data_IF_426958136678
#
_entry.id   IF_426958136678
#
_cell.length_a   1.000
_cell.length_b   1.000
_cell.length_c   1.000
_cell.angle_alpha   90.00
_cell.angle_beta   90.00
_cell.angle_gamma   90.00
#
_symmetry.space_group_name_H-M   'P 1'
#
loop_
_entity.id
_entity.type
_entity.pdbx_description
1 polymer ?
#
# COMPACT_ATOMS: atom_id res chain seq x y z
N UNK A 1 24.65 2.41 15.51
CA UNK A 1 23.75 2.73 15.45
C UNK A 1 23.80 3.83 14.45
N UNK A 2 25.05 4.51 14.04
CA UNK A 2 25.11 5.15 12.54
C UNK A 2 24.36 3.81 11.60
N UNK A 3 25.44 3.41 11.27
CA UNK A 3 25.48 1.90 10.12
C UNK A 3 23.99 1.59 10.17
N UNK A 4 23.54 0.76 11.17
CA UNK A 4 22.08 0.31 11.47
C UNK A 4 20.94 1.51 10.57
N UNK A 5 21.08 2.95 11.16
CA UNK A 5 20.27 3.54 10.65
C UNK A 5 20.39 4.04 9.25
N UNK A 6 21.27 4.31 8.58
CA UNK A 6 21.69 4.16 7.17
C UNK A 6 21.14 3.14 6.31
N UNK A 7 21.36 1.84 6.96
CA UNK A 7 20.82 0.30 5.97
C UNK A 7 19.67 0.43 5.94
N UNK A 8 18.69 1.18 7.39
CA UNK A 8 17.13 1.02 7.22
C UNK A 8 16.64 2.27 6.08
N UNK A 9 17.20 3.28 6.31
CA UNK A 9 17.11 4.69 5.13
C UNK A 9 16.98 3.94 4.02
N UNK A 10 17.99 3.55 4.06
CA UNK A 10 18.46 3.15 2.58
C UNK A 10 17.76 2.14 1.85
N UNK A 11 16.53 1.32 2.88
CA UNK A 11 15.82 -0.46 2.95
C UNK A 11 14.73 0.79 2.38
N UNK A 12 13.81 1.54 3.30
CA UNK A 12 13.06 1.93 3.08
C UNK A 12 12.75 3.09 1.88
N UNK A 13 13.81 4.18 1.57
CA UNK A 13 13.81 4.51 -0.17
C UNK A 13 13.74 3.14 -0.71
N UNK A 14 14.24 2.41 -1.23
CA UNK A 14 14.40 1.70 -2.57
C UNK A 14 12.78 1.17 -2.25
N UNK A 15 12.53 0.69 -1.33
CA UNK A 15 11.27 -0.25 -0.93
C UNK A 15 9.76 0.86 -1.78
N UNK A 16 9.88 2.52 -1.16
CA UNK A 16 9.17 3.23 -1.24
C UNK A 16 9.13 3.61 -3.48
N UNK A 17 10.45 4.10 -3.58
CA UNK A 17 10.75 3.93 -5.21
C UNK A 17 10.19 2.94 -5.57
N UNK A 18 10.23 1.53 -5.41
CA UNK A 18 9.83 0.49 -6.23
C UNK A 18 8.56 0.09 -6.21
N UNK A 19 7.93 0.69 -4.94
CA UNK A 19 6.11 0.77 -4.90
C UNK A 19 4.99 1.77 -5.46
N UNK A 20 6.19 2.94 -6.11
CA UNK A 20 5.89 3.73 -6.58
C UNK A 20 5.53 3.54 -7.87
N UNK A 21 6.77 3.16 -8.99
CA UNK A 21 7.07 3.08 -9.83
C UNK A 21 5.80 1.49 -10.45
N UNK A 22 5.72 0.45 -9.67
CA UNK A 22 4.89 -0.93 -9.28
C UNK A 22 3.01 -0.26 -9.25
N UNK A 23 2.79 1.20 -8.80
CA UNK A 23 1.42 1.51 -8.70
C UNK A 23 1.61 2.50 -9.74
N UNK A 24 2.36 2.91 -10.15
CA UNK A 24 2.08 3.63 -11.22
C UNK A 24 2.26 3.14 -12.70
N UNK A 25 3.07 1.94 -12.76
CA UNK A 25 2.96 1.02 -13.85
C UNK A 25 1.92 0.54 -14.17
N UNK A 26 1.06 -0.23 -12.63
CA UNK A 26 -0.44 -0.70 -13.15
C UNK A 26 -1.58 0.06 -13.29
N UNK A 27 -1.58 1.32 -12.96
CA UNK A 27 -2.40 2.10 -13.51
C UNK A 27 -2.49 2.30 -14.55
N UNK A 28 -1.24 2.40 -15.09
CA UNK A 28 -0.97 2.67 -16.99
C UNK A 28 -1.13 1.12 -17.54
N UNK A 29 -0.80 -0.19 -16.75
CA UNK A 29 -1.28 -1.43 -17.88
C UNK A 29 -2.56 -1.79 -17.81
N UNK A 30 -3.49 -0.79 -16.66
CA UNK A 30 -4.81 -1.07 -16.85
C UNK A 30 -5.60 -0.44 -18.15
N UNK A 31 -4.65 0.86 -18.67
CA UNK A 31 -5.50 1.68 -20.02
C UNK A 31 -5.33 0.64 -21.00
N UNK A 32 -4.33 -0.14 -20.93
CA UNK A 32 -4.16 -1.51 -21.92
C UNK A 32 -5.14 -2.21 -21.98
N UNK A 33 -6.07 -2.82 -21.08
CA UNK A 33 -7.24 -3.89 -20.99
C UNK A 33 -8.32 -3.34 -21.70
N UNK A 34 -8.62 -4.21 -22.61
CA UNK A 34 -10.27 -4.23 -23.24
C UNK A 34 -10.94 -3.79 -22.59
N UNK A 35 -11.86 -3.99 -21.38
CA UNK A 35 -12.82 -3.55 -20.60
C UNK A 35 -11.95 -2.54 -19.83
N UNK A 36 -11.82 -1.19 -20.00
CA UNK A 36 -11.30 -0.22 -19.18
C UNK A 36 -12.01 -0.10 -18.07
N UNK A 37 -11.40 0.08 -16.80
CA UNK A 37 -11.84 0.19 -15.98
C UNK A 37 -12.11 1.61 -15.86
N UNK A 38 -13.14 2.33 -14.64
CA UNK A 38 -13.17 3.82 -14.51
C UNK A 38 -11.99 4.53 -14.60
N UNK A 39 -11.97 5.15 -15.93
CA UNK A 39 -10.80 6.21 -16.10
C UNK A 39 -11.31 7.35 -15.60
N UNK A 40 -9.92 7.54 -14.20
CA UNK A 40 -10.54 9.46 -13.75
C UNK A 40 -9.31 10.16 -14.26
N UNK A 41 -9.27 11.50 -14.38
CA UNK A 41 -8.78 12.59 -14.69
C UNK A 41 -7.05 12.35 -13.61
N UNK A 42 -5.75 12.20 -13.79
CA UNK A 42 -5.24 12.26 -12.72
C UNK A 42 -4.86 13.45 -11.99
N UNK A 43 -5.09 15.04 -12.90
CA UNK A 43 -4.62 16.08 -12.60
C UNK A 43 -5.70 16.60 -11.69
N UNK A 44 -6.65 15.62 -10.48
CA UNK A 44 -7.02 16.05 -9.11
C UNK A 44 -5.89 16.19 -8.22
N UNK A 45 -5.98 17.36 -7.94
CA UNK A 45 -4.54 17.93 -6.97
C UNK A 45 -4.64 17.25 -5.68
N UNK A 46 -3.69 16.53 -5.57
CA UNK A 46 -3.13 16.16 -4.38
C UNK A 46 -2.57 17.45 -3.93
N UNK A 47 -3.72 17.69 -2.70
CA UNK A 47 -3.35 18.63 -1.06
C UNK A 47 -2.87 18.12 -0.40
N UNK A 48 -2.80 19.30 0.70
CA UNK A 48 -1.70 19.12 1.83
C UNK A 48 -2.31 17.67 2.51
N UNK A 49 -4.02 17.95 2.67
CA UNK A 49 -4.88 17.45 3.40
C UNK A 49 -4.85 16.07 3.12
N UNK A 50 -5.15 15.39 1.69
CA UNK A 50 -4.67 13.74 0.77
C UNK A 50 -3.85 13.14 1.45
N UNK A 51 -2.53 14.15 1.21
CA UNK A 51 -0.92 13.31 2.00
C UNK A 51 -0.60 13.03 3.16
N UNK A 52 -1.23 14.15 4.03
CA UNK A 52 -0.98 14.05 5.36
C UNK A 52 -2.22 13.17 6.04
N UNK A 53 -3.25 12.67 5.36
CA UNK A 53 -4.39 12.02 5.46
C UNK A 53 -3.73 10.43 5.18
N UNK A 54 -3.42 10.18 3.83
CA UNK A 54 -3.01 8.73 3.37
C UNK A 54 -1.72 8.87 4.32
N UNK A 55 -0.91 9.29 4.59
CA UNK A 55 0.31 9.09 5.87
C UNK A 55 -0.39 8.48 7.15
N UNK A 56 -1.23 9.64 7.35
CA UNK A 56 -1.34 9.46 8.92
C UNK A 56 -2.82 8.27 9.14
N UNK A 57 -3.05 7.69 8.04
CA UNK A 57 -4.09 6.45 8.25
C UNK A 57 -3.07 5.11 8.43
N UNK A 58 -1.97 4.84 7.08
CA UNK A 58 -0.79 3.77 7.09
C UNK A 58 -0.33 3.55 8.27
N UNK A 59 0.54 5.16 8.76
CA UNK A 59 1.14 4.91 10.20
C UNK A 59 0.40 4.42 11.55
N UNK A 60 -0.66 5.07 11.02
CA UNK A 60 -2.16 4.10 12.52
C UNK A 60 -1.73 2.77 11.86
N UNK A 61 -2.05 1.85 11.22
CA UNK A 61 -2.16 0.61 11.03
C UNK A 61 -0.72 0.24 11.12
N UNK A 62 0.07 0.45 10.18
CA UNK A 62 1.82 -0.01 10.75
C UNK A 62 2.33 0.12 12.12
N UNK A 63 1.25 1.25 12.66
CA UNK A 63 2.26 1.15 14.54
C UNK A 63 1.86 -0.19 14.62
N UNK A 64 1.06 -1.50 14.47
CA UNK A 64 0.89 -2.79 14.93
C UNK A 64 2.43 -3.85 14.77
N UNK A 65 3.30 -3.19 13.74
CA UNK A 65 4.15 -3.48 13.99
C UNK A 65 5.29 -3.52 14.86
N UNK A 66 4.90 -2.74 15.78
CA UNK A 66 5.95 -2.35 16.76
C UNK A 66 7.35 -2.24 16.50
N UNK A 67 7.58 -1.44 14.89
CA UNK A 67 8.69 -1.90 14.54
C UNK A 67 8.69 -0.25 13.85
N UNK A 68 9.91 0.69 13.62
CA UNK A 68 9.51 1.96 12.80
C UNK A 68 9.51 1.98 11.90
N UNK A 69 10.65 0.91 11.23
CA UNK A 69 11.00 1.15 10.31
C UNK A 69 9.62 0.50 9.38
N UNK A 70 9.02 -0.29 9.83
CA UNK A 70 7.62 -0.86 8.89
C UNK A 70 6.84 -0.02 8.64
N UNK A 71 6.33 0.81 10.20
CA UNK A 71 5.83 2.24 10.38
C UNK A 71 5.86 2.57 9.41
N UNK A 72 7.11 3.47 8.97
CA UNK A 72 7.18 4.35 8.11
C UNK A 72 6.94 3.80 6.97
N UNK A 73 7.41 2.68 6.35
CA UNK A 73 7.13 2.02 5.32
C UNK A 73 5.58 1.99 4.89
N UNK A 74 4.85 1.99 5.97
CA UNK A 74 3.11 1.29 5.51
C UNK A 74 2.55 2.45 5.52
N UNK A 75 3.13 3.59 5.87
CA UNK A 75 2.32 5.48 5.81
C UNK A 75 2.76 6.13 4.41
N UNK A 76 4.23 5.50 4.03
CA UNK A 76 4.44 5.98 2.85
C UNK A 76 4.27 5.44 1.62
N UNK A 77 3.91 3.91 1.69
CA UNK A 77 3.18 2.73 0.86
C UNK A 77 1.45 3.49 0.95
N UNK A 78 0.79 3.63 1.71
CA UNK A 78 -0.46 4.50 1.70
C UNK A 78 -0.19 5.20 0.89
N UNK A 79 0.65 6.71 0.74
CA UNK A 79 0.26 7.78 0.21
C UNK A 79 0.81 7.02 -1.22
N UNK A 80 2.06 6.01 -1.37
CA UNK A 80 2.50 6.37 -2.87
C UNK A 80 1.41 5.31 -4.00
N UNK A 81 0.48 4.80 -3.56
CA UNK A 81 -0.77 4.66 -4.18
C UNK A 81 -0.81 5.13 -5.61
N UNK A 82 -0.95 7.07 -5.24
CA UNK A 82 -1.24 7.89 -5.53
C UNK A 82 -0.08 8.84 -6.35
N UNK A 83 0.89 7.51 -6.58
CA UNK A 83 1.92 8.04 -7.71
C UNK A 83 1.42 8.39 -9.05
N UNK A 84 0.27 7.36 -9.61
CA UNK A 84 -0.61 7.59 -10.91
C UNK A 84 -1.11 9.17 -11.33
N UNK A 85 -1.47 10.16 -9.97
CA UNK A 85 -0.78 11.09 -10.28
C UNK A 85 -0.12 12.08 -10.72
N UNK A 86 1.28 11.23 -10.77
CA UNK A 86 2.38 12.04 -11.23
C UNK A 86 2.49 11.60 -12.92
N UNK A 87 1.78 10.79 -13.37
CA UNK A 87 1.36 10.97 -14.44
C UNK A 87 0.52 11.33 -15.63
N UNK A 88 0.28 12.70 -14.64
CA UNK A 88 -0.32 13.65 -15.43
C UNK A 88 0.65 14.95 -15.48
N UNK A 89 1.73 14.72 -15.28
CA UNK A 89 3.12 15.80 -15.85
C UNK A 89 3.11 15.09 -17.60
N UNK A 90 2.69 13.74 -17.76
CA UNK A 90 3.07 13.29 -18.74
C UNK A 90 2.11 13.89 -19.81
N UNK A 91 0.87 14.61 -19.54
CA UNK A 91 -0.39 15.12 -20.61
C UNK A 91 -1.19 13.65 -20.28
N UNK A 92 -1.18 13.09 -19.94
CA UNK A 92 -2.27 11.49 -20.00
C UNK A 92 -3.64 12.54 -19.35
N UNK A 93 -4.39 12.19 -19.77
CA UNK A 93 -5.99 12.92 -19.53
C UNK A 93 -6.09 12.07 -18.69
N UNK A 94 -6.62 10.74 -19.24
CA UNK A 94 -7.31 9.90 -18.27
C UNK A 94 -6.50 8.24 -17.77
N UNK A 95 -6.35 7.78 -16.70
CA UNK A 95 -5.97 6.71 -16.31
C UNK A 95 -6.86 6.07 -15.38
N UNK A 96 -6.58 4.89 -15.64
CA UNK A 96 -7.05 3.49 -14.43
C UNK A 96 -6.67 3.73 -13.52
N UNK A 97 -7.61 3.66 -12.48
CA UNK A 97 -6.88 3.49 -10.97
C UNK A 97 -6.84 2.20 -10.36
N UNK A 98 -6.41 1.32 -11.27
CA UNK A 98 -6.00 0.22 -11.19
C UNK A 98 -5.16 -0.44 -10.04
N UNK A 99 -4.40 0.46 -9.91
CA UNK A 99 -3.64 0.41 -8.45
C UNK A 99 -4.16 0.39 -7.03
N UNK A 100 -5.24 1.36 -7.35
CA UNK A 100 -6.43 0.91 -6.19
C UNK A 100 -7.06 -0.26 -5.73
N UNK A 101 -6.42 -1.75 -6.87
CA UNK A 101 -7.37 -2.61 -6.56
C UNK A 101 -6.47 -3.86 -5.54
N UNK A 102 -7.27 -4.58 -5.29
CA UNK A 102 -6.71 -5.91 -4.52
C UNK A 102 -6.23 -6.86 -4.80
N UNK A 103 -5.66 -6.80 -6.28
CA UNK A 103 -4.76 -7.78 -7.49
C UNK A 103 -4.00 -6.85 -7.46
N UNK A 104 -3.60 -5.36 -7.59
CA UNK A 104 -2.43 -4.79 -7.46
C UNK A 104 -1.36 -5.32 -5.87
N UNK A 105 -2.69 -4.75 -4.67
CA UNK A 105 -1.82 -5.83 -3.51
C UNK A 105 -1.03 -6.89 -3.57
N UNK A 106 -1.99 -7.91 -4.12
CA UNK A 106 -0.96 -9.07 -4.10
C UNK A 106 0.12 -8.82 -5.02
N UNK A 107 0.41 -8.29 -6.37
CA UNK A 107 1.53 -8.33 -6.98
C UNK A 107 2.18 -7.53 -5.89
N UNK A 108 2.10 -6.09 -5.18
CA UNK A 108 2.71 -5.45 -5.00
C UNK A 108 3.67 -6.69 -3.83
N UNK A 109 2.91 -7.43 -3.06
CA UNK A 109 3.77 -8.25 -1.69
C UNK A 109 4.25 -9.19 -2.71
N UNK A 110 4.04 -9.91 -3.43
CA UNK A 110 5.08 -10.91 -3.84
C UNK A 110 6.06 -10.32 -4.64
N UNK A 111 6.23 -9.35 -5.68
CA UNK A 111 7.19 -8.37 -6.05
C UNK A 111 8.46 -8.08 -5.01
N UNK A 112 8.09 -6.98 -3.96
CA UNK A 112 8.39 -7.13 -2.93
C UNK A 112 9.23 -8.01 -2.15
N UNK A 113 8.37 -9.30 -1.64
CA UNK A 113 8.98 -9.78 -0.89
C UNK A 113 10.10 -10.60 -1.93
N UNK A 114 10.01 -10.65 -3.16
CA UNK A 114 10.81 -11.77 -3.82
C UNK A 114 11.99 -10.75 -4.29
N UNK A 115 12.48 -9.43 -4.66
CA UNK A 115 13.19 -8.17 -4.91
C UNK A 115 13.89 -8.28 -3.35
N UNK A 116 13.34 -8.19 -2.04
CA UNK A 116 14.27 -7.71 -0.47
C UNK A 116 14.04 -8.59 0.10
N UNK A 117 13.20 -9.75 0.11
CA UNK A 117 13.68 -10.77 1.12
C UNK A 117 12.14 -11.63 0.75
N UNK A 118 12.27 -13.07 0.42
CA UNK A 118 11.12 -13.90 0.17
C UNK A 118 10.76 -14.06 2.09
N UNK A 119 11.44 -14.22 3.26
CA UNK A 119 11.19 -14.52 4.39
C UNK A 119 10.57 -13.12 4.97
N UNK A 120 10.56 -11.65 4.55
CA UNK A 120 10.29 -10.71 4.79
C UNK A 120 8.74 -10.31 4.71
N UNK A 121 7.93 -10.98 5.41
CA UNK A 121 6.88 -10.88 5.94
C UNK A 121 5.85 -9.89 6.26
N UNK A 122 6.97 -9.04 6.74
CA UNK A 122 6.28 -7.80 7.38
C UNK A 122 6.48 -6.61 6.22
N UNK A 123 7.37 -7.00 5.14
CA UNK A 123 7.02 -5.91 4.52
C UNK A 123 6.17 -6.30 3.60
N UNK A 124 5.91 -7.56 3.21
CA UNK A 124 4.53 -7.80 2.22
C UNK A 124 2.94 -7.45 3.03
N UNK A 125 3.46 -7.21 4.07
CA UNK A 125 1.62 -6.90 5.34
C UNK A 125 1.98 -5.41 5.20
N UNK A 126 2.71 -5.11 5.28
CA UNK A 126 3.09 -3.33 4.86
C UNK A 126 2.59 -2.85 3.48
N UNK A 127 2.88 -3.79 2.50
CA UNK A 127 2.39 -2.98 1.07
C UNK A 127 0.58 -3.42 1.48
N UNK A 128 0.60 -4.43 1.84
CA UNK A 128 -1.08 -5.00 1.86
C UNK A 128 -1.62 -4.23 2.34
N UNK A 129 -1.37 -3.60 3.42
CA UNK A 129 -1.96 -3.29 5.04
C UNK A 129 -1.98 -1.55 4.27
N UNK A 130 -1.07 -0.73 3.61
CA UNK A 130 -0.92 0.40 3.21
C UNK A 130 -2.34 0.84 2.23
N UNK A 131 -2.60 -0.82 1.05
CA UNK A 131 -3.48 -0.31 0.33
C UNK A 131 -4.65 -0.01 1.15
N UNK A 132 -4.84 -1.05 1.55
CA UNK A 132 -5.84 -0.95 2.69
C UNK A 132 -6.30 0.37 3.26
N UNK A 133 -5.22 1.02 4.02
CA UNK A 133 -5.30 2.22 4.85
C UNK A 133 -5.66 3.15 3.58
N UNK A 134 -5.06 3.27 2.29
CA UNK A 134 -5.14 3.89 1.66
C UNK A 134 -7.16 4.55 1.14
N UNK A 135 -7.30 3.28 0.79
CA UNK A 135 -8.77 3.13 0.67
C UNK A 135 -9.62 3.49 1.52
N UNK A 136 -9.11 3.10 2.77
CA UNK A 136 -10.01 3.45 4.21
C UNK A 136 -9.71 5.22 4.05
N UNK A 137 -8.75 6.04 3.93
CA UNK A 137 -8.91 7.56 4.02
C UNK A 137 -9.45 7.66 3.07
N UNK A 138 -9.43 7.32 1.53
CA UNK A 138 -10.61 7.90 0.24
C UNK A 138 -11.82 7.28 0.87
N UNK A 139 -12.20 6.64 1.22
CA UNK A 139 -13.94 6.35 1.56
C UNK A 139 -14.13 7.25 3.34
N UNK A 140 -13.03 7.58 3.55
CA UNK A 140 -13.25 8.58 5.26
C UNK A 140 -13.33 9.51 4.55
N UNK A 141 -12.56 10.31 3.89
CA UNK A 141 -12.69 11.77 3.16
C UNK A 141 -13.52 12.26 2.09
N UNK A 142 -14.57 11.68 1.76
CA UNK A 142 -15.70 11.55 0.95
C UNK A 142 -15.96 11.48 -0.04
N UNK A 143 -14.96 11.39 -0.59
CA UNK A 143 -14.73 10.72 -2.19
C UNK A 143 -15.04 9.59 -3.09
N UNK A 144 -16.51 9.36 -2.41
CA UNK A 144 -17.38 8.24 -3.08
C UNK A 144 -16.80 7.10 -2.72
N UNK A 145 -15.51 6.93 -1.94
CA UNK A 145 -15.40 5.54 -1.55
C UNK A 145 -15.38 4.48 -3.36
N UNK A 146 -14.61 4.96 -4.16
CA UNK A 146 -14.87 4.22 -5.95
C UNK A 146 -14.16 3.97 -6.16
N UNK A 147 -13.98 2.67 -5.52
CA UNK A 147 -12.51 1.93 -6.73
C UNK A 147 -12.52 0.86 -7.29
N UNK A 148 -11.68 0.38 -8.31
CA UNK A 148 -11.62 -0.84 -8.95
C UNK A 148 -11.58 -2.03 -8.86
N UNK A 149 -12.22 -2.09 -7.22
CA UNK A 149 -11.16 -3.32 -5.79
C UNK A 149 -10.95 -4.30 -6.85
N UNK A 150 -11.46 -5.09 -7.97
CA UNK A 150 -11.40 -6.49 -8.28
C UNK A 150 -10.91 -6.49 -9.58
N UNK A 151 -10.38 -5.26 -10.18
CA UNK A 151 -9.61 -5.03 -11.58
C UNK A 151 -8.36 -6.12 -11.29
N UNK A 152 -8.32 -6.66 -12.52
CA UNK A 152 -8.99 -6.85 -13.60
C UNK A 152 -9.82 -7.72 -13.58
N UNK A 153 -9.96 -8.66 -12.63
CA UNK A 153 -10.85 -9.56 -12.86
C UNK A 153 -12.67 -9.51 -12.96
N UNK A 154 -12.64 -8.19 -12.11
CA UNK A 154 -14.00 -7.33 -12.77
C UNK A 154 -13.63 -5.97 -12.79
N UNK A 155 -14.21 -5.67 -13.88
CA UNK A 155 -14.03 -4.13 -14.10
C UNK A 155 -14.66 -2.29 -13.85
N UNK A 156 -15.71 -2.86 -13.33
CA UNK A 156 -16.95 -2.24 -12.32
C UNK A 156 -16.28 -1.74 -11.55
N UNK A 157 -16.34 -0.45 -10.74
CA UNK A 157 -16.06 0.11 -9.62
C UNK A 157 -16.70 -0.19 -8.55
N UNK A 158 -16.86 -0.33 -7.34
CA UNK A 158 -17.64 -0.77 -6.33
C UNK A 158 -17.97 0.13 -5.47
N UNK A 159 -18.97 0.99 -5.48
CA UNK A 159 -19.15 2.36 -4.31
C UNK A 159 -18.60 1.60 -2.58
N UNK A 160 -18.27 1.94 -1.80
CA UNK A 160 -17.90 1.89 -0.37
C UNK A 160 -18.76 3.53 0.18
N UNK A 161 -19.99 3.36 1.22
CA UNK A 161 -20.48 4.27 1.85
C UNK A 161 -19.37 4.63 2.71
N UNK A 162 -19.67 6.05 3.27
CA UNK A 162 -18.50 6.80 3.74
C UNK A 162 -17.98 6.07 5.08
N UNK A 163 -18.65 5.30 5.70
CA UNK A 163 -19.13 4.49 7.15
C UNK A 163 -18.13 3.71 7.05
N UNK A 164 -17.38 2.98 5.65
CA UNK A 164 -17.27 1.35 5.31
C UNK A 164 -15.51 1.89 5.51
N UNK A 165 -14.88 3.00 5.90
CA UNK A 165 -13.47 3.38 6.07
C UNK A 165 -13.09 2.20 6.97
N UNK A 166 -14.05 2.06 8.09
CA UNK A 166 -13.14 1.12 9.51
C UNK A 166 -13.15 -0.24 8.71
N UNK A 167 -13.86 -0.95 8.00
CA UNK A 167 -13.20 -2.17 7.38
C UNK A 167 -12.11 -2.41 7.11
N UNK A 168 -11.92 -1.27 6.26
CA UNK A 168 -10.73 -1.64 5.31
C UNK A 168 -9.13 -1.17 6.54
N UNK A 169 -9.30 -0.37 7.30
CA UNK A 169 -8.29 0.03 8.20
C UNK A 169 -8.31 -0.90 9.43
N UNK A 170 -9.50 -1.75 9.60
CA UNK A 170 -9.27 -3.00 10.61
C UNK A 170 -8.88 -3.92 9.73
N UNK A 171 -9.38 -4.39 8.98
CA UNK A 171 -8.38 -5.04 8.10
C UNK A 171 -7.06 -5.21 7.90
N UNK A 172 -6.77 -4.03 7.76
CA UNK A 172 -5.17 -3.78 7.67
C UNK A 172 -4.21 -4.26 8.89
N UNK A 173 -4.90 -3.30 9.94
CA UNK A 173 -4.30 -3.44 11.66
C UNK A 173 -4.70 -5.00 11.67
N UNK A 174 -5.54 -5.93 11.53
CA UNK A 174 -5.70 -7.47 11.40
C UNK A 174 -4.57 -7.55 10.61
N UNK A 175 -4.19 -7.48 9.71
CA UNK A 175 -3.34 -7.94 8.70
C UNK A 175 -1.79 -7.91 9.19
N UNK A 176 -1.75 -6.49 9.89
CA UNK A 176 0.06 -6.12 10.55
C UNK A 176 0.21 -7.10 10.97
N UNK A 177 -0.87 -6.96 12.26
CA UNK A 177 -1.04 -7.58 14.13
C UNK A 177 -0.65 -8.94 13.86
N UNK A 178 -1.55 -9.84 13.01
CA UNK A 178 -1.13 -11.18 12.71
C UNK A 178 0.24 -11.54 12.40
N UNK A 179 0.90 -10.73 11.20
CA UNK A 179 1.71 -11.08 10.42
C UNK A 179 2.92 -10.57 11.85
N UNK A 180 2.59 -9.55 12.57
CA UNK A 180 3.78 -9.36 14.01
C UNK A 180 3.88 -10.70 14.65
N UNK A 181 2.70 -11.20 15.18
CA UNK A 181 3.04 -12.48 16.38
C UNK A 181 3.41 -13.40 15.50
N UNK A 182 3.42 -13.57 14.37
CA UNK A 182 3.98 -15.05 13.71
C UNK A 182 5.79 -14.63 13.33
N UNK A 183 6.02 -13.10 13.25
CA UNK A 183 7.11 -13.23 13.08
C UNK A 183 7.95 -13.21 14.25
N UNK A 184 6.88 -12.51 15.46
CA UNK A 184 7.63 -12.99 16.75
C UNK A 184 8.05 -13.83 17.38
N UNK A 185 6.81 -15.02 16.80
CA UNK A 185 7.36 -16.56 17.37
C UNK A 185 8.30 -17.19 16.90
N UNK A 186 8.06 -17.06 15.44
CA UNK A 186 9.32 -17.38 14.43
C UNK A 186 10.90 -17.13 15.30
N UNK A 187 10.98 -15.63 15.68
CA UNK A 187 12.40 -14.90 16.12
C UNK A 187 12.58 -15.90 17.51
N UNK A 188 11.42 -15.78 18.51
CA UNK A 188 11.39 -16.48 19.67
C UNK A 188 12.07 -17.96 19.67
N UNK A 189 11.33 -18.60 18.64
CA UNK A 189 11.76 -20.24 18.22
C UNK A 189 13.38 -20.29 17.64
N UNK A 190 13.82 -19.21 16.83
CA UNK A 190 14.98 -19.52 16.49
C UNK A 190 16.22 -19.52 17.64
N UNK A 191 15.84 -18.26 18.55
CA UNK A 191 16.80 -18.26 19.57
C UNK A 191 17.02 -19.26 20.86
N UNK A 192 15.59 -19.90 21.13
CA UNK A 192 15.41 -20.97 21.86
C UNK A 192 16.45 -22.26 21.70
N UNK A 193 17.05 -22.23 20.03
CA UNK A 193 17.68 -23.64 19.37
C UNK A 193 18.66 -23.18 19.63
N UNK A 194 19.14 -22.05 19.43
CA UNK A 194 21.00 -21.52 19.45
C UNK A 194 21.40 -21.50 21.36
N UNK A 195 20.56 -21.10 22.01
CA UNK A 195 20.81 -21.44 23.47
C UNK A 195 20.89 -22.84 23.74
N UNK A 196 20.32 -23.58 23.44
CA UNK A 196 20.40 -25.16 24.08
C UNK A 196 21.64 -26.08 23.15
#
# INVERSE_FOLDING_TARGET
>A
MYQSLKKDTGFVIKTAILFCALSAAFSFVGMLLPEKGPLQNPSGELNMHEISGHILWGLVAGAAFLSLRYVIITGLFALLIDSDHLIALLHVEALSRMSHSLAFGAIAVVVLMVLFGRKDYRLGAAAFAGILSHLSFDTFAGNDGKFPLFTPLYNRPIIFPNQDWIYFEVAAVVIVGIVTILARRKEMQVQNTITK
#
